data_IF_643936651776
#
_entry.id   IF_643936651776
#
_cell.length_a   1.000
_cell.length_b   1.000
_cell.length_c   1.000
_cell.angle_alpha   90.00
_cell.angle_beta   90.00
_cell.angle_gamma   90.00
#
_symmetry.space_group_name_H-M   'P 1'
#
loop_
_entity.id
_entity.type
_entity.pdbx_description
1 polymer ?
#
# COMPACT_ATOMS: atom_id res chain seq x y z
N UNK A 1 -19.04 0.14 5.61
CA UNK A 1 -17.94 0.42 6.02
C UNK A 1 -17.12 1.54 4.80
N UNK A 2 -16.16 2.13 4.50
CA UNK A 2 -15.55 2.74 3.78
C UNK A 2 -14.98 2.23 2.85
N UNK A 3 -15.07 2.28 1.78
CA UNK A 3 -14.09 1.96 0.71
C UNK A 3 -12.73 1.64 0.76
N UNK A 4 -12.54 2.52 1.71
CA UNK A 4 -10.60 2.71 2.23
C UNK A 4 -10.05 1.59 3.27
N UNK A 5 -11.28 1.66 4.18
CA UNK A 5 -11.18 0.70 5.57
C UNK A 5 -10.92 -0.65 4.28
N UNK A 6 -11.68 -1.08 3.73
CA UNK A 6 -11.46 -2.57 2.89
C UNK A 6 -10.41 -2.23 2.43
N UNK A 7 -10.01 -1.60 1.60
CA UNK A 7 -8.92 -1.56 0.31
C UNK A 7 -7.13 -1.94 1.58
N UNK A 8 -6.97 -1.42 2.63
CA UNK A 8 -6.74 -1.31 3.52
C UNK A 8 -6.36 -3.10 4.38
N UNK A 9 -7.77 -3.52 4.74
CA UNK A 9 -7.98 -4.89 5.31
C UNK A 9 -7.70 -5.97 4.03
N UNK A 10 -7.83 -6.02 2.80
CA UNK A 10 -7.53 -6.57 1.54
C UNK A 10 -5.89 -6.54 1.64
N UNK A 11 -5.16 -6.01 1.43
CA UNK A 11 -3.83 -5.02 1.25
C UNK A 11 -2.78 -5.73 2.65
N UNK A 12 -3.70 -5.80 3.86
CA UNK A 12 -2.88 -6.46 4.83
C UNK A 12 -3.33 -8.04 5.10
N UNK A 13 -4.20 -8.63 4.52
CA UNK A 13 -4.94 -10.36 4.72
C UNK A 13 -2.98 -10.57 3.38
N UNK A 14 -3.57 -10.15 2.45
CA UNK A 14 -2.65 -10.61 1.43
C UNK A 14 -1.05 -10.52 1.67
N UNK A 15 -0.44 -9.49 2.05
CA UNK A 15 0.69 -9.59 2.75
C UNK A 15 0.99 -10.34 4.01
N UNK A 16 0.38 -10.09 5.07
CA UNK A 16 0.25 -10.86 6.00
C UNK A 16 0.34 -12.40 5.88
N UNK A 17 -0.52 -12.52 5.20
CA UNK A 17 -0.43 -14.35 4.71
C UNK A 17 1.07 -15.00 4.44
N UNK A 18 1.13 -13.97 4.02
CA UNK A 18 2.72 -14.20 3.11
C UNK A 18 4.15 -14.14 3.97
N UNK A 19 3.91 -13.77 4.98
CA UNK A 19 4.60 -13.53 6.16
C UNK A 19 4.48 -14.12 7.15
N UNK A 20 3.24 -14.85 7.60
CA UNK A 20 2.80 -15.67 8.64
C UNK A 20 4.10 -16.54 9.07
N UNK A 21 4.22 -16.86 10.39
CA UNK A 21 5.33 -17.76 10.14
C UNK A 21 7.22 -17.43 10.07
N UNK A 22 7.31 -16.15 9.71
CA UNK A 22 8.54 -15.88 9.86
C UNK A 22 8.47 -14.72 10.96
N UNK A 23 10.34 -15.09 11.59
CA UNK A 23 10.77 -14.68 12.78
C UNK A 23 11.13 -13.16 12.19
N UNK A 24 11.13 -11.76 12.40
CA UNK A 24 12.32 -10.57 11.76
C UNK A 24 12.80 -10.27 13.13
N UNK A 25 13.98 -9.85 13.67
CA UNK A 25 14.71 -9.56 14.18
C UNK A 25 14.79 -7.83 14.43
N UNK A 26 14.17 -7.16 13.75
CA UNK A 26 14.03 -5.98 13.78
C UNK A 26 12.80 -5.14 12.65
N UNK A 27 12.02 -4.00 13.65
CA UNK A 27 11.16 -3.64 12.05
C UNK A 27 11.75 -3.43 10.87
N UNK A 28 13.27 -2.68 11.04
CA UNK A 28 13.62 -2.38 9.69
C UNK A 28 13.19 -3.49 8.38
N UNK A 29 14.01 -5.35 8.89
CA UNK A 29 13.66 -6.21 7.95
C UNK A 29 12.32 -6.66 7.67
N UNK A 30 11.24 -6.22 8.58
CA UNK A 30 10.27 -6.55 8.97
C UNK A 30 9.71 -6.12 7.61
N UNK A 31 9.90 -4.65 7.50
CA UNK A 31 9.71 -3.56 6.40
C UNK A 31 10.03 -3.75 5.44
N UNK A 32 10.85 -4.46 5.17
CA UNK A 32 11.63 -4.67 3.65
C UNK A 32 11.17 -6.02 3.06
N UNK A 33 10.63 -6.73 3.86
CA UNK A 33 10.00 -7.93 3.47
C UNK A 33 8.37 -7.81 3.07
N UNK A 34 8.06 -7.02 4.12
CA UNK A 34 6.72 -6.24 2.90
C UNK A 34 6.55 -5.41 2.03
N UNK A 35 7.63 -4.54 1.89
CA UNK A 35 7.93 -4.00 0.75
C UNK A 35 8.08 -4.67 -0.48
N UNK A 36 8.91 -6.01 -0.43
CA UNK A 36 8.80 -6.83 -1.24
C UNK A 36 7.57 -7.55 -1.56
N UNK A 37 6.69 -7.65 -0.72
CA UNK A 37 5.38 -8.06 -1.38
C UNK A 37 4.59 -7.48 -2.33
N UNK A 38 4.85 -5.79 -1.36
CA UNK A 38 3.87 -5.17 -1.91
C UNK A 38 3.92 -5.21 -3.27
N UNK A 39 5.29 -4.60 -3.49
CA UNK A 39 5.23 -4.69 -5.24
C UNK A 39 4.58 -5.32 -6.10
N UNK A 40 4.71 -6.52 -5.90
CA UNK A 40 3.99 -7.33 -7.11
C UNK A 40 2.63 -7.39 -6.69
N UNK A 41 2.13 -7.18 -5.80
CA UNK A 41 0.69 -7.09 -5.33
C UNK A 41 0.59 -5.65 -5.98
N UNK A 42 0.73 -4.40 -6.04
CA UNK A 42 0.18 -3.55 -6.67
C UNK A 42 0.58 -3.53 -8.05
N UNK A 43 1.69 -4.26 -8.45
CA UNK A 43 1.74 -4.35 -10.28
C UNK A 43 0.84 -5.87 -11.05
N UNK A 44 0.12 -6.29 -10.17
CA UNK A 44 -0.88 -7.02 -10.16
C UNK A 44 -2.16 -6.87 -10.53
N UNK A 45 -2.70 -7.47 -11.52
CA UNK A 45 -3.93 -6.86 -12.43
C UNK A 45 -5.25 -7.10 -11.50
N UNK A 46 -5.85 -6.04 -11.81
CA UNK A 46 -7.39 -6.15 -11.04
C UNK A 46 -8.07 -7.36 -11.82
N UNK A 47 -9.30 -7.99 -11.05
CA UNK A 47 -9.80 -9.15 -11.37
C UNK A 47 -10.51 -9.13 -12.69
N UNK A 48 -11.21 -8.14 -12.91
CA UNK A 48 -12.16 -7.51 -13.77
C UNK A 48 -11.40 -6.29 -15.07
N UNK A 49 -10.43 -5.75 -14.70
CA UNK A 49 -9.92 -5.03 -15.27
C UNK A 49 -8.18 -5.22 -16.09
N UNK A 50 -7.69 -4.88 -17.24
CA UNK A 50 -6.44 -4.97 -17.20
C UNK A 50 -5.47 -4.38 -16.80
N UNK A 51 -5.43 -3.31 -15.80
CA UNK A 51 -4.77 -2.69 -15.41
C UNK A 51 -4.38 -2.93 -14.10
N UNK A 52 -3.60 -2.91 -13.45
CA UNK A 52 -2.95 -2.52 -12.39
C UNK A 52 -3.11 -1.79 -11.29
N UNK A 53 -2.45 -1.63 -10.20
CA UNK A 53 -2.94 -0.35 -8.92
C UNK A 53 -1.52 0.83 -9.57
N UNK A 54 -0.52 -0.05 -9.74
CA UNK A 54 0.49 0.99 -10.27
C UNK A 54 0.31 1.33 -11.73
N UNK A 55 -0.39 0.86 -12.62
CA UNK A 55 -0.17 1.74 -13.94
C UNK A 55 -1.69 2.51 -13.35
N UNK A 56 -2.64 1.91 -13.02
CA UNK A 56 -3.74 2.96 -12.44
C UNK A 56 -3.49 4.61 -11.26
N UNK A 57 -1.96 4.11 -10.69
CA UNK A 57 -1.69 5.42 -9.77
C UNK A 57 -0.87 6.20 -10.76
N UNK A 58 0.14 5.58 -11.87
CA UNK A 58 0.73 6.56 -12.82
C UNK A 58 -0.07 7.23 -14.04
N UNK A 59 -0.90 6.89 -14.36
CA UNK A 59 -1.79 7.37 -15.56
C UNK A 59 -2.73 7.92 -15.19
N UNK A 60 -2.63 8.03 -14.09
CA UNK A 60 -4.28 9.22 -13.53
C UNK A 60 -3.91 9.93 -11.71
N UNK A 61 -3.26 9.17 -10.96
CA UNK A 61 -3.54 9.59 -9.80
C UNK A 61 -2.11 10.64 -9.41
N UNK A 62 -1.16 10.19 -10.06
CA UNK A 62 -0.09 11.46 -10.41
C UNK A 62 0.06 12.52 -10.57
N UNK A 63 -0.58 12.57 -11.69
CA UNK A 63 -0.70 13.99 -12.16
C UNK A 63 -1.48 14.83 -11.42
N UNK A 64 -1.81 14.32 -10.39
CA UNK A 64 -3.24 15.38 -10.09
C UNK A 64 -2.86 14.94 -8.16
N UNK A 65 -1.63 14.70 -8.28
CA UNK A 65 -0.34 14.97 -7.16
C UNK A 65 -0.65 16.48 -6.81
N UNK A 66 -0.53 17.14 -5.66
CA UNK A 66 0.21 18.54 -5.26
C UNK A 66 1.96 18.31 -4.89
N UNK A 67 2.42 19.22 -5.13
CA UNK A 67 3.71 19.05 -4.35
C UNK A 67 3.74 18.74 -2.61
N UNK A 68 4.76 18.11 -2.61
CA UNK A 68 4.55 18.04 -0.91
C UNK A 68 4.72 19.04 0.00
N UNK A 69 3.55 19.38 0.82
CA UNK A 69 3.48 20.73 1.67
C UNK A 69 4.48 20.97 2.35
N UNK A 70 5.52 21.70 2.66
CA UNK A 70 6.51 22.23 2.76
C UNK A 70 6.40 22.25 4.94
N UNK A 71 4.78 22.46 5.22
CA UNK A 71 4.50 22.24 6.63
C UNK A 71 4.13 20.58 6.94
N UNK A 72 4.68 20.31 8.10
CA UNK A 72 4.25 19.06 8.90
C UNK A 72 2.90 18.70 8.76
N UNK A 73 2.51 18.08 8.56
CA UNK A 73 0.62 17.36 8.84
C UNK A 73 0.24 17.62 10.61
N UNK A 74 -0.47 18.24 10.70
CA UNK A 74 -0.56 18.93 12.19
C UNK A 74 -1.63 17.21 13.18
N UNK A 75 -1.00 17.47 14.04
CA UNK A 75 -1.33 16.62 14.91
C UNK A 75 -3.04 16.57 15.60
N UNK A 76 -3.99 16.26 14.79
CA UNK A 76 -5.25 16.40 15.02
C UNK A 76 -5.43 16.14 16.94
N UNK A 77 -5.48 17.15 17.86
CA UNK A 77 -5.87 16.11 19.28
C UNK A 77 -7.89 16.56 19.25
N UNK A 78 -8.06 15.60 19.49
CA UNK A 78 -10.10 15.14 19.68
C UNK A 78 -10.09 15.26 20.77
#
# INVERSE_FOLDING_TARGET
KSPVEMAVNITYSRIYTKLHGQIFFSINQLNTAIKKLLKPYNDYPFQKKQSSRTEMFLDFEKQALKALPIDLYPIKTY
#
